data_IF_652167284781
#
_entry.id   IF_652167284781
#
_cell.length_a   1.000
_cell.length_b   1.000
_cell.length_c   1.000
_cell.angle_alpha   90.00
_cell.angle_beta   90.00
_cell.angle_gamma   90.00
#
_symmetry.space_group_name_H-M   'P 1'
#
loop_
_entity.id
_entity.type
_entity.pdbx_description
1 polymer ?
#
# COMPACT_ATOMS: atom_id res chain seq x y z
N UNK A 1 19.26 -2.27 12.05
CA UNK A 1 17.49 -2.16 12.58
C UNK A 1 17.08 -2.06 11.24
N UNK A 2 16.22 -3.05 10.84
CA UNK A 2 16.02 -2.85 9.62
C UNK A 2 14.92 -1.54 9.61
N UNK A 3 14.91 -0.43 8.08
CA UNK A 3 13.66 1.09 8.63
C UNK A 3 12.38 0.10 9.02
N UNK A 4 11.87 0.32 10.11
CA UNK A 4 10.33 0.11 10.28
C UNK A 4 9.38 0.59 8.57
N UNK A 5 9.20 1.69 8.14
CA UNK A 5 8.72 2.55 7.11
C UNK A 5 9.10 1.65 6.08
N UNK A 6 9.96 1.55 5.50
CA UNK A 6 10.97 0.81 4.43
C UNK A 6 10.48 -0.52 4.51
N UNK A 7 10.59 -1.36 5.58
CA UNK A 7 9.97 -2.78 5.99
C UNK A 7 8.10 -3.06 5.38
N UNK A 8 7.96 -2.13 5.98
CA UNK A 8 6.42 -2.05 5.78
C UNK A 8 5.44 -2.33 3.85
N UNK A 9 6.94 -1.69 3.53
CA UNK A 9 6.40 -1.02 1.97
C UNK A 9 6.74 -2.05 1.18
N UNK A 10 7.74 -2.92 2.04
CA UNK A 10 8.40 -4.06 0.65
C UNK A 10 7.23 -5.18 1.17
N UNK A 11 6.51 -5.81 2.46
CA UNK A 11 5.78 -6.29 3.02
C UNK A 11 4.33 -6.11 2.00
N UNK A 12 4.00 -5.15 1.75
CA UNK A 12 2.69 -4.45 1.31
C UNK A 12 2.80 -4.49 -0.48
N UNK A 13 4.15 -4.38 -0.99
CA UNK A 13 4.02 -4.34 -2.20
C UNK A 13 4.18 -5.94 -2.37
N UNK A 14 4.93 -7.04 -1.88
CA UNK A 14 4.68 -8.18 -1.92
C UNK A 14 3.30 -8.96 -1.79
N UNK A 15 2.56 -8.34 -0.88
CA UNK A 15 0.19 -8.24 -0.78
C UNK A 15 0.33 -7.95 -2.20
N UNK A 16 0.27 -6.90 -2.50
CA UNK A 16 -0.18 -6.27 -3.82
C UNK A 16 0.54 -7.34 -4.95
N UNK A 17 1.47 -7.95 -5.20
CA UNK A 17 2.01 -8.67 -6.01
C UNK A 17 1.23 -10.17 -5.83
N UNK A 18 0.88 -11.09 -4.89
CA UNK A 18 0.08 -11.49 -4.53
C UNK A 18 -1.42 -11.57 -5.11
N UNK A 19 -1.66 -10.75 -4.64
CA UNK A 19 -3.53 -9.49 -5.30
C UNK A 19 -3.35 -9.78 -6.03
N UNK A 20 -2.41 -9.42 -7.30
CA UNK A 20 -2.77 -9.06 -9.06
C UNK A 20 -2.24 -10.40 -9.38
N UNK A 21 -1.73 -11.49 -9.19
CA UNK A 21 -1.63 -12.50 -9.31
C UNK A 21 -2.79 -13.34 -9.50
N UNK A 22 -3.97 -12.93 -8.68
CA UNK A 22 -5.37 -13.84 -8.08
C UNK A 22 -6.37 -12.59 -8.54
N UNK A 23 -6.26 -11.56 -8.86
CA UNK A 23 -7.38 -10.55 -9.35
C UNK A 23 -8.02 -10.94 -10.45
N UNK A 24 -9.46 -11.08 -10.46
CA UNK A 24 -9.62 -10.74 -12.04
C UNK A 24 -10.06 -9.44 -12.55
N UNK A 25 -10.04 -9.34 -13.75
CA UNK A 25 -9.94 -8.03 -14.58
C UNK A 25 -10.50 -6.62 -13.94
N UNK A 26 -11.72 -6.82 -13.10
CA UNK A 26 -12.12 -5.48 -12.36
C UNK A 26 -11.04 -4.80 -11.43
N UNK A 27 -9.87 -5.67 -10.44
CA UNK A 27 -9.29 -5.10 -9.62
C UNK A 27 -7.85 -5.21 -10.76
N UNK A 28 -7.92 -5.50 -11.49
CA UNK A 28 -5.72 -5.38 -11.79
C UNK A 28 -5.75 -4.07 -12.25
N UNK A 29 -6.54 -2.84 -12.79
CA UNK A 29 -6.15 -1.80 -12.60
C UNK A 29 -6.10 -1.20 -11.40
N UNK A 30 -6.60 -1.21 -10.67
CA UNK A 30 -6.40 -0.44 -8.87
C UNK A 30 -5.36 -0.78 -8.57
N UNK A 31 -4.85 -2.43 -8.47
CA UNK A 31 -3.94 -3.17 -7.99
C UNK A 31 -2.89 -2.48 -8.61
N UNK A 32 -2.87 -2.30 -9.83
CA UNK A 32 -1.51 -1.87 -10.83
C UNK A 32 -1.28 -0.62 -11.20
N UNK A 33 -2.15 0.16 -9.95
CA UNK A 33 -2.41 1.46 -9.66
C UNK A 33 -1.36 1.69 -8.38
N UNK A 34 -1.81 0.76 -7.57
CA UNK A 34 -1.08 1.09 -6.28
C UNK A 34 0.13 0.62 -6.38
N UNK A 35 0.68 -0.72 -6.80
CA UNK A 35 1.79 -0.72 -6.21
C UNK A 35 2.86 0.24 -6.83
N UNK A 36 3.04 1.04 -8.39
CA UNK A 36 4.29 2.03 -8.50
C UNK A 36 4.29 2.89 -7.79
N UNK A 37 2.73 3.47 -6.92
CA UNK A 37 3.03 4.78 -5.46
C UNK A 37 3.08 4.05 -4.36
N UNK A 38 3.91 3.39 -4.21
CA UNK A 38 4.41 2.67 -2.92
C UNK A 38 5.93 2.56 -2.88
N UNK A 39 6.60 3.11 -4.24
CA UNK A 39 7.92 2.79 -5.01
C UNK A 39 8.07 4.42 -4.67
N UNK A 40 7.13 5.34 -5.30
CA UNK A 40 6.76 7.06 -5.32
C UNK A 40 6.77 7.62 -3.63
N UNK A 41 6.12 6.97 -2.98
CA UNK A 41 6.35 7.32 -1.48
C UNK A 41 7.19 6.49 -0.57
N UNK A 42 8.09 5.86 -0.77
CA UNK A 42 9.33 5.63 -0.51
C UNK A 42 10.40 6.32 -0.92
N UNK A 43 10.27 6.96 -2.31
CA UNK A 43 11.54 8.01 -2.85
C UNK A 43 10.99 9.41 -2.34
N UNK A 44 9.55 9.70 -1.95
CA UNK A 44 9.32 11.13 -1.73
C UNK A 44 8.98 11.42 -0.26
N UNK A 45 8.39 9.90 0.37
CA UNK A 45 8.05 10.30 1.72
C UNK A 45 8.96 11.26 2.42
N UNK A 46 9.24 12.33 3.53
CA UNK A 46 9.73 12.91 4.66
C UNK A 46 9.23 12.52 5.92
N UNK A 47 10.29 11.54 6.66
CA UNK A 47 10.16 11.06 8.00
C UNK A 47 11.00 10.92 8.55
N UNK A 48 11.08 10.75 9.79
CA UNK A 48 12.03 10.59 11.02
C UNK A 48 12.47 9.38 11.10
N UNK A 49 13.40 8.88 10.63
CA UNK A 49 13.70 7.24 10.78
C UNK A 49 14.13 6.70 12.10
N UNK A 50 14.58 7.65 13.44
CA UNK A 50 14.54 7.58 15.08
C UNK A 50 12.97 7.52 15.14
N UNK A 51 12.56 7.95 14.96
CA UNK A 51 10.88 8.06 15.41
C UNK A 51 9.65 7.41 14.20
N UNK A 52 9.75 6.32 13.67
CA UNK A 52 8.84 6.02 12.65
C UNK A 52 8.31 4.43 13.16
N UNK A 53 6.83 4.03 13.19
CA UNK A 53 6.08 3.02 13.29
C UNK A 53 6.26 2.26 12.01
N UNK A 54 5.46 1.28 11.72
CA UNK A 54 5.07 0.39 10.80
C UNK A 54 4.19 1.10 10.48
N UNK A 55 2.92 1.38 11.20
CA UNK A 55 2.12 2.14 11.13
C UNK A 55 1.84 3.36 10.24
N UNK A 56 2.90 3.55 10.58
CA UNK A 56 3.02 5.52 9.99
C UNK A 56 3.48 5.30 7.95
N UNK A 57 4.13 4.34 8.22
CA UNK A 57 4.25 3.88 6.15
C UNK A 57 2.56 3.59 5.71
N UNK A 58 1.41 3.05 6.43
CA UNK A 58 0.61 2.62 6.18
C UNK A 58 -0.46 3.87 6.05
N UNK A 59 -0.96 5.13 6.96
CA UNK A 59 -1.52 6.65 7.57
C UNK A 59 -0.46 7.52 5.81
N UNK A 60 0.72 7.34 5.72
CA UNK A 60 1.24 8.06 5.02
C UNK A 60 1.00 7.84 3.24
N UNK A 61 1.08 5.94 2.89
CA UNK A 61 1.00 5.75 1.63
C UNK A 61 -0.83 6.14 1.54
N UNK A 62 -1.65 6.13 2.55
CA UNK A 62 -3.34 6.32 2.16
C UNK A 62 -3.28 7.78 1.80
N UNK A 63 -2.92 8.67 2.68
CA UNK A 63 -2.79 10.00 2.30
C UNK A 63 -2.15 10.36 0.68
N UNK A 64 -1.22 9.76 0.99
CA UNK A 64 -0.44 10.04 -0.61
C UNK A 64 -1.40 9.35 -2.02
N UNK A 65 -2.27 8.52 -1.81
CA UNK A 65 -3.13 7.82 -2.51
C UNK A 65 -4.38 9.03 -2.88
N UNK A 66 -4.50 9.07 -2.06
CA UNK A 66 -6.16 10.55 -1.84
C UNK A 66 -5.33 11.77 -2.97
N UNK A 67 -4.47 12.00 -2.50
CA UNK A 67 -3.82 13.10 -2.92
C UNK A 67 -3.53 12.89 -4.87
N UNK A 68 -3.13 11.63 -5.16
CA UNK A 68 -2.79 10.88 -6.51
C UNK A 68 -4.01 11.02 -7.44
N UNK A 69 -4.84 10.95 -6.43
CA UNK A 69 -6.42 10.17 -7.23
C UNK A 69 -7.08 11.73 -7.61
N UNK A 70 -6.74 12.53 -6.88
CA UNK A 70 -7.11 14.13 -7.40
C UNK A 70 -6.75 14.38 -8.84
N UNK A 71 -5.18 14.36 -8.64
CA UNK A 71 -3.94 14.64 -9.31
C UNK A 71 -4.01 14.32 -11.20
N UNK A 72 -4.84 12.91 -10.45
CA UNK A 72 -4.85 11.93 -12.04
C UNK A 72 -6.03 12.21 -12.81
N UNK A 73 -7.12 12.66 -12.11
CA UNK A 73 -8.51 12.99 -12.13
C UNK A 73 -8.98 11.29 -12.27
N UNK A 74 -8.73 10.53 -11.18
CA UNK A 74 -9.47 9.19 -11.39
C UNK A 74 -10.94 9.21 -10.85
N UNK A 75 -11.39 8.44 -11.28
CA UNK A 75 -13.24 8.27 -11.05
C UNK A 75 -13.49 7.49 -9.72
N UNK A 76 -14.82 8.08 -9.05
CA UNK A 76 -15.28 7.74 -7.79
C UNK A 76 -15.54 6.10 -7.76
N UNK A 77 -16.03 5.61 -9.11
CA UNK A 77 -15.44 3.73 -8.86
C UNK A 77 -14.41 3.74 -8.42
N UNK A 78 -13.13 3.34 -9.39
CA UNK A 78 -11.66 3.74 -9.13
C UNK A 78 -11.02 3.88 -7.95
N UNK A 79 -11.37 4.89 -7.53
CA UNK A 79 -11.15 5.45 -6.22
C UNK A 79 -11.77 4.58 -5.07
N UNK A 80 -13.45 4.13 -5.44
CA UNK A 80 -13.45 3.39 -4.44
C UNK A 80 -12.76 1.95 -4.11
N UNK A 81 -12.95 1.27 -5.28
CA UNK A 81 -11.89 0.08 -5.78
C UNK A 81 -10.64 0.37 -5.03
N UNK A 82 -10.36 0.53 -5.50
CA UNK A 82 -8.77 0.97 -5.13
C UNK A 82 -8.66 1.16 -3.52
N UNK A 83 -9.63 2.06 -2.79
CA UNK A 83 -9.49 1.61 -1.04
C UNK A 83 -10.04 0.60 -0.55
N UNK A 84 -10.85 -0.15 -1.20
CA UNK A 84 -11.37 -1.53 -0.76
C UNK A 84 -10.10 -2.56 -0.44
N UNK A 85 -9.36 -1.84 -1.79
CA UNK A 85 -8.20 -2.83 -2.46
C UNK A 85 -6.94 -3.12 -1.10
N UNK A 86 -7.15 -1.60 -1.43
CA UNK A 86 -5.98 -1.42 0.11
C UNK A 86 -6.18 -1.94 1.67
N UNK A 87 -7.79 -1.42 1.78
CA UNK A 87 -8.02 -2.18 2.71
C UNK A 87 -7.30 -3.45 3.35
N UNK A 88 -7.73 -4.10 1.90
CA UNK A 88 -7.87 -6.07 1.92
C UNK A 88 -6.04 -6.10 2.03
N UNK A 89 -4.89 -5.73 1.47
CA UNK A 89 -3.79 -5.40 1.51
C UNK A 89 -3.22 -5.55 2.86
N UNK A 90 -3.67 -4.43 3.88
CA UNK A 90 -3.29 -4.07 4.97
C UNK A 90 -3.73 -5.30 5.95
N UNK A 91 -5.58 -6.02 5.63
CA UNK A 91 -5.24 -6.75 6.60
C UNK A 91 -4.54 -8.25 5.97
N UNK A 92 -4.71 -8.66 5.13
CA UNK A 92 -3.34 -9.68 4.15
C UNK A 92 -2.18 -9.60 4.94
N UNK A 93 -1.77 -8.79 4.85
CA UNK A 93 -0.33 -8.35 4.92
C UNK A 93 -0.02 -8.37 7.06
N UNK A 94 -1.17 -7.96 7.47
CA UNK A 94 -1.48 -8.13 9.46
C UNK A 94 -1.00 -9.40 9.34
N UNK A 95 -2.11 -10.30 9.08
CA UNK A 95 -2.43 -11.67 9.23
C UNK A 95 -0.95 -12.88 8.80
N UNK A 96 -0.45 -12.25 7.76
CA UNK A 96 0.73 -13.13 7.46
C UNK A 96 2.16 -12.90 8.15
N UNK A 97 2.12 -11.31 8.88
CA UNK A 97 2.81 -11.07 9.84
C UNK A 97 2.84 -12.20 11.38
N UNK A 98 1.67 -11.98 11.73
CA UNK A 98 1.37 -12.94 13.16
C UNK A 98 1.70 -13.96 12.88
N UNK A 99 1.22 -14.69 11.22
CA UNK A 99 1.59 -16.32 11.19
C UNK A 99 3.23 -17.05 11.27
N UNK A 100 3.86 -15.75 10.81
CA UNK A 100 5.87 -15.98 10.86
C UNK A 100 5.87 -15.64 12.46
N UNK A 101 5.18 -15.36 13.79
CA UNK A 101 5.83 -15.31 15.19
C UNK A 101 5.49 -16.17 15.72
N UNK A 102 4.23 -16.91 15.49
CA UNK A 102 3.78 -18.68 15.86
C UNK A 102 5.10 -19.58 15.67
#
# INVERSE_FOLDING_TARGET
MQDPFVARAYELKSTLLTMEQEAGDEDLFSIGYMIPQLELVLEMAEYDPDNVETEDFDQTYQDWLEVAFDQDGMDQSDRHRTRQLWQQALSRTHNATEARDQ
#
